data_IF_129764484531
#
_entry.id   IF_129764484531
#
_cell.length_a   1.000
_cell.length_b   1.000
_cell.length_c   1.000
_cell.angle_alpha   90.00
_cell.angle_beta   90.00
_cell.angle_gamma   90.00
#
_symmetry.space_group_name_H-M   'P 1'
#
loop_
_entity.id
_entity.type
_entity.pdbx_description
1 polymer ?
#
# COMPACT_ATOMS: atom_id res chain seq x y z
N UNK A 1 7.57 25.00 17.55
CA UNK A 1 6.77 25.32 16.03
C UNK A 1 7.97 24.57 15.31
N UNK A 2 6.74 23.18 14.86
CA UNK A 2 7.84 22.46 14.01
C UNK A 2 7.40 22.89 12.36
N UNK A 3 8.17 22.82 11.72
CA UNK A 3 8.13 23.16 10.50
C UNK A 3 8.32 21.91 9.77
N UNK A 4 6.49 22.03 8.72
CA UNK A 4 6.72 20.85 7.38
C UNK A 4 6.98 21.50 6.33
N UNK A 5 7.92 20.75 5.69
CA UNK A 5 8.89 20.97 4.42
C UNK A 5 8.42 20.09 3.45
N UNK A 6 7.45 20.39 2.64
CA UNK A 6 6.82 19.31 1.45
C UNK A 6 7.91 19.55 0.56
N UNK A 7 8.22 18.18 0.13
CA UNK A 7 9.53 18.01 -1.07
C UNK A 7 8.54 17.66 -2.22
N UNK A 8 8.29 18.32 -2.93
CA UNK A 8 8.28 18.05 -4.54
C UNK A 8 9.42 17.69 -4.99
N UNK A 9 9.24 16.36 -5.29
CA UNK A 9 10.12 15.58 -6.55
C UNK A 9 9.91 16.60 -7.86
N UNK A 10 10.30 17.20 -8.37
CA UNK A 10 10.48 17.97 -9.50
C UNK A 10 10.03 16.67 -10.53
N UNK A 11 8.71 16.95 -11.43
CA UNK A 11 8.84 15.50 -12.60
C UNK A 11 9.57 15.27 -13.50
N UNK A 12 10.53 16.19 -13.18
CA UNK A 12 12.33 15.57 -14.13
C UNK A 12 12.93 14.63 -13.15
N UNK A 13 12.68 14.42 -12.19
CA UNK A 13 13.74 13.56 -11.10
C UNK A 13 13.10 12.13 -11.22
N UNK A 14 11.97 12.01 -12.07
CA UNK A 14 11.48 10.28 -12.02
C UNK A 14 10.85 10.06 -13.20
N UNK A 15 11.16 9.84 -14.24
CA UNK A 15 10.42 9.57 -15.00
C UNK A 15 9.98 8.12 -14.98
N UNK A 16 8.35 7.82 -14.72
CA UNK A 16 8.12 6.37 -13.98
C UNK A 16 8.50 5.18 -15.11
N UNK A 17 8.70 5.58 -16.64
CA UNK A 17 8.84 5.03 -17.46
C UNK A 17 10.52 3.81 -17.39
N UNK A 18 11.02 5.03 -17.19
CA UNK A 18 12.91 4.96 -17.02
C UNK A 18 12.81 3.74 -15.20
N UNK A 19 12.14 4.46 -14.63
CA UNK A 19 11.93 3.50 -13.09
C UNK A 19 11.58 2.50 -13.34
N UNK A 20 10.20 2.05 -14.30
CA UNK A 20 9.93 0.72 -14.82
C UNK A 20 10.81 -0.39 -15.20
N UNK A 21 11.39 0.38 -16.43
CA UNK A 21 12.61 -0.38 -17.34
C UNK A 21 13.79 -0.88 -16.74
N UNK A 22 14.12 -0.22 -15.23
CA UNK A 22 15.10 -0.60 -14.04
C UNK A 22 14.48 -1.37 -13.51
N UNK A 23 13.46 -1.63 -12.96
CA UNK A 23 12.86 -2.80 -11.76
C UNK A 23 12.80 -3.62 -13.27
N UNK A 24 12.29 -3.76 -14.19
CA UNK A 24 12.13 -4.92 -15.00
C UNK A 24 13.75 -5.83 -15.23
N UNK A 25 14.61 -4.68 -15.79
CA UNK A 25 16.04 -5.14 -15.81
C UNK A 25 16.40 -6.09 -14.45
N UNK A 26 16.25 -5.59 -13.48
CA UNK A 26 16.78 -5.60 -11.86
C UNK A 26 16.29 -7.01 -12.15
N UNK A 27 15.01 -7.23 -11.79
CA UNK A 27 13.96 -8.22 -11.51
C UNK A 27 14.76 -9.75 -13.05
N UNK A 28 15.52 -9.39 -14.20
CA UNK A 28 16.09 -10.46 -14.70
C UNK A 28 17.37 -10.65 -14.53
N UNK A 29 17.82 -9.98 -13.88
CA UNK A 29 19.37 -9.68 -13.36
C UNK A 29 19.24 -10.57 -12.27
N UNK A 30 18.51 -10.06 -11.05
CA UNK A 30 18.22 -10.79 -9.68
C UNK A 30 16.73 -11.27 -9.32
N UNK A 31 16.89 -12.27 -8.77
CA UNK A 31 15.79 -13.32 -8.49
C UNK A 31 15.55 -12.29 -7.39
N UNK A 32 14.10 -11.99 -7.08
CA UNK A 32 13.42 -10.83 -6.16
C UNK A 32 14.31 -11.95 -4.25
N UNK A 33 14.63 -11.51 -3.49
CA UNK A 33 14.90 -12.36 -2.31
C UNK A 33 13.49 -12.61 -1.70
N UNK A 34 13.61 -12.98 -1.15
CA UNK A 34 12.49 -13.29 0.26
C UNK A 34 12.49 -12.10 1.57
N UNK A 35 11.39 -11.52 1.62
CA UNK A 35 11.58 -10.84 2.71
C UNK A 35 11.38 -11.26 3.80
N UNK A 36 12.49 -10.90 4.76
CA UNK A 36 12.57 -11.20 6.35
C UNK A 36 11.51 -11.23 7.36
N UNK A 37 11.06 -12.54 7.78
CA UNK A 37 9.60 -12.31 9.31
C UNK A 37 9.73 -10.94 9.53
N UNK A 38 10.57 -10.26 9.90
CA UNK A 38 10.23 -8.94 10.46
C UNK A 38 9.74 -8.04 9.70
N UNK A 39 9.71 -8.00 8.05
CA UNK A 39 9.57 -7.12 7.03
C UNK A 39 8.55 -7.53 6.94
N UNK A 40 7.48 -8.99 7.15
CA UNK A 40 6.12 -9.20 6.63
C UNK A 40 5.21 -7.91 6.88
N UNK A 41 4.67 -7.50 6.54
CA UNK A 41 3.46 -6.53 6.94
C UNK A 41 2.72 -7.38 7.73
N UNK A 42 2.10 -7.06 8.26
CA UNK A 42 0.98 -7.83 9.86
C UNK A 42 -0.56 -7.73 8.59
N UNK A 43 -0.70 -8.78 8.02
CA UNK A 43 -1.85 -8.63 7.34
C UNK A 43 -3.23 -8.35 8.19
N UNK A 44 -3.72 -7.11 7.96
CA UNK A 44 -4.59 -6.84 8.85
C UNK A 44 -5.83 -7.66 8.11
N UNK A 45 -6.00 -8.22 8.81
CA UNK A 45 -7.27 -9.49 8.49
C UNK A 45 -8.67 -8.43 8.86
N UNK A 46 -9.22 -8.27 7.24
CA UNK A 46 -10.12 -7.64 7.55
C UNK A 46 -11.66 -7.90 9.30
N UNK A 47 -12.12 -7.16 9.86
CA UNK A 47 -13.18 -7.39 10.66
C UNK A 47 -14.31 -7.99 10.16
N UNK A 48 -14.97 -9.48 10.11
CA UNK A 48 -15.88 -9.55 9.49
C UNK A 48 -16.86 -8.19 10.16
N UNK A 49 -17.42 -7.43 9.25
CA UNK A 49 -18.64 -6.61 9.72
C UNK A 49 -19.98 -7.33 10.00
N UNK A 50 -19.97 -7.70 10.83
CA UNK A 50 -21.39 -8.41 11.45
C UNK A 50 -22.57 -7.45 11.08
N UNK A 51 -23.61 -7.69 10.20
CA UNK A 51 -24.84 -6.57 9.99
C UNK A 51 -25.70 -6.92 10.91
N UNK A 52 -25.46 -6.12 11.41
CA UNK A 52 -26.66 -5.52 13.30
C UNK A 52 -27.87 -5.96 12.43
N UNK A 53 -28.69 -6.88 12.34
CA UNK A 53 -30.16 -6.99 12.45
C UNK A 53 -30.94 -6.46 13.35
N UNK A 54 -31.43 -4.90 12.94
CA UNK A 54 -32.15 -3.58 13.39
C UNK A 54 -33.34 -4.12 12.65
N UNK A 55 -34.51 -5.00 12.85
CA UNK A 55 -36.00 -5.27 12.85
C UNK A 55 -36.52 -4.32 13.63
N UNK A 56 -36.92 -3.23 13.88
CA UNK A 56 -38.04 -3.00 14.25
C UNK A 56 -39.83 -3.17 13.24
N UNK A 57 -40.27 -4.14 13.73
CA UNK A 57 -41.34 -4.52 12.70
C UNK A 57 -42.45 -3.61 13.80
N UNK A 58 -42.98 -2.55 13.23
CA UNK A 58 -44.23 -1.74 14.03
C UNK A 58 -45.14 -2.50 13.62
N UNK A 59 -46.39 -2.47 14.43
CA UNK A 59 -47.12 -3.18 14.22
C UNK A 59 -48.65 -2.41 14.36
N UNK A 60 -49.41 -1.61 13.59
CA UNK A 60 -50.20 -0.73 13.99
C UNK A 60 -51.45 -1.18 12.81
#
# INVERSE_FOLDING_TARGET
MIQNVAHTASDSDGDPAGLRLALAVARELHAPARRAPELVPAVSRPAAHRPSAHRHTVRS
#
